data_IF_581121575881
#
_entry.id   IF_581121575881
#
_cell.length_a   1.000
_cell.length_b   1.000
_cell.length_c   1.000
_cell.angle_alpha   90.00
_cell.angle_beta   90.00
_cell.angle_gamma   90.00
#
_symmetry.space_group_name_H-M   'P 1'
#
loop_
_entity.id
_entity.type
_entity.pdbx_description
1 polymer ?
#
# COMPACT_ATOMS: atom_id res chain seq x y z
N UNK A 1 22.62 19.63 51.76
CA UNK A 1 21.81 20.22 50.72
C UNK A 1 21.72 20.04 49.24
N UNK A 2 23.10 19.44 48.81
CA UNK A 2 23.81 19.70 47.56
C UNK A 2 23.35 18.21 46.95
N UNK A 3 23.37 16.83 47.95
CA UNK A 3 22.91 15.83 47.67
C UNK A 3 21.09 15.82 46.79
N UNK A 4 20.68 16.35 47.54
CA UNK A 4 19.02 15.91 47.30
C UNK A 4 18.97 16.90 45.72
N UNK A 5 19.58 18.13 45.66
CA UNK A 5 19.54 18.60 44.16
C UNK A 5 20.52 17.60 43.12
N UNK A 6 21.47 17.04 43.37
CA UNK A 6 21.62 16.54 42.52
C UNK A 6 20.92 14.83 42.15
N UNK A 7 20.56 14.63 43.14
CA UNK A 7 19.23 13.53 42.95
C UNK A 7 18.12 13.63 41.90
N UNK A 8 17.79 15.04 42.56
CA UNK A 8 16.85 15.78 41.64
C UNK A 8 17.03 16.06 40.04
N UNK A 9 18.52 16.43 39.72
CA UNK A 9 18.70 16.71 38.45
C UNK A 9 18.96 15.26 37.60
N UNK A 10 19.03 14.33 38.23
CA UNK A 10 19.33 12.58 38.05
C UNK A 10 17.71 12.25 37.51
N UNK A 11 16.96 12.29 38.09
CA UNK A 11 15.64 12.24 38.08
C UNK A 11 14.99 13.32 36.78
N UNK A 12 15.27 14.01 36.97
CA UNK A 12 14.69 14.85 35.50
C UNK A 12 15.03 14.65 34.46
N UNK A 13 16.47 14.09 34.57
CA UNK A 13 17.19 13.58 33.50
C UNK A 13 16.33 12.30 32.80
N UNK A 14 16.55 11.34 34.12
CA UNK A 14 15.72 10.16 33.80
C UNK A 14 14.48 10.07 32.86
N UNK A 15 13.28 11.00 33.53
CA UNK A 15 12.21 11.55 32.96
C UNK A 15 12.65 11.84 31.47
N UNK A 16 13.61 12.79 31.34
CA UNK A 16 13.55 13.08 29.95
C UNK A 16 13.78 12.11 28.72
N UNK A 17 14.83 11.43 29.32
CA UNK A 17 15.35 10.34 28.48
C UNK A 17 13.99 8.84 27.97
N UNK A 18 13.47 8.89 29.42
CA UNK A 18 12.10 7.80 28.70
C UNK A 18 11.33 8.67 27.99
N UNK A 19 11.19 9.81 28.16
CA UNK A 19 9.47 10.16 27.11
C UNK A 19 10.37 10.59 25.97
N UNK A 20 11.74 11.14 25.49
CA UNK A 20 12.12 10.69 24.39
C UNK A 20 11.89 9.19 23.52
N UNK A 21 12.66 8.46 24.42
CA UNK A 21 12.42 6.75 24.44
C UNK A 21 11.39 6.25 23.83
N UNK A 22 10.18 6.48 24.88
CA UNK A 22 8.38 6.63 24.02
C UNK A 22 8.18 7.40 22.71
N UNK A 23 8.56 8.70 22.75
CA UNK A 23 8.47 9.17 21.20
C UNK A 23 8.94 8.27 20.19
N UNK A 24 10.08 8.09 20.52
CA UNK A 24 10.61 7.33 19.16
C UNK A 24 9.97 6.09 19.26
N UNK A 25 9.61 5.16 20.36
CA UNK A 25 9.03 3.54 20.01
C UNK A 25 7.50 3.86 19.68
N UNK A 26 6.52 5.45 20.21
CA UNK A 26 5.60 5.31 19.74
C UNK A 26 5.58 5.86 17.55
N UNK A 27 6.70 6.87 17.36
CA UNK A 27 7.10 7.05 16.06
C UNK A 27 7.14 5.68 15.16
N UNK A 28 8.31 4.94 15.78
CA UNK A 28 8.45 3.75 15.01
C UNK A 28 7.22 2.93 14.95
N UNK A 29 6.61 2.22 15.65
CA UNK A 29 5.19 1.96 15.50
C UNK A 29 4.14 2.55 14.79
N UNK A 30 4.01 3.78 14.74
CA UNK A 30 3.01 4.36 13.56
C UNK A 30 3.69 4.22 11.77
N UNK A 31 5.33 4.04 12.25
CA UNK A 31 5.53 3.79 10.65
C UNK A 31 5.15 2.11 9.91
N UNK A 32 5.91 1.23 11.31
CA UNK A 32 5.32 -0.42 10.60
C UNK A 32 3.91 -0.07 10.82
N UNK A 33 3.00 0.38 12.07
CA UNK A 33 1.71 0.45 11.72
C UNK A 33 1.00 0.60 9.72
N UNK A 34 1.79 2.08 9.36
CA UNK A 34 1.20 2.43 8.20
C UNK A 34 1.67 1.20 7.42
N UNK A 35 2.99 0.85 7.06
CA UNK A 35 3.50 -0.11 6.29
C UNK A 35 2.70 -1.72 6.39
N UNK A 36 2.50 -1.91 7.74
CA UNK A 36 0.75 -3.23 7.62
C UNK A 36 -0.45 -2.52 6.45
N UNK A 37 -0.71 -1.53 6.75
CA UNK A 37 -1.81 -0.98 6.17
C UNK A 37 -2.00 -1.15 4.62
N UNK A 38 -0.35 -0.98 3.90
CA UNK A 38 0.02 -0.83 3.20
C UNK A 38 -0.48 -2.40 2.27
N UNK A 39 0.31 -3.69 3.32
CA UNK A 39 -0.10 -4.83 2.83
C UNK A 39 -1.03 -5.11 2.74
N UNK A 40 -2.49 -4.64 3.72
CA UNK A 40 -3.30 -4.85 3.58
C UNK A 40 -3.95 -5.12 2.23
N UNK A 41 -4.01 -3.36 1.69
CA UNK A 41 -4.71 -2.86 0.70
C UNK A 41 -3.89 -3.56 -0.63
N UNK A 42 -3.09 -3.78 -0.76
CA UNK A 42 -2.24 -4.62 -1.70
C UNK A 42 -2.62 -5.99 -1.80
N UNK A 43 -3.14 -6.39 -1.04
CA UNK A 43 -3.59 -7.94 -0.62
C UNK A 43 -5.12 -7.81 -1.34
N UNK A 44 -5.73 -6.73 -0.91
CA UNK A 44 -7.53 -6.65 -1.21
C UNK A 44 -6.90 -6.60 -2.59
N UNK A 45 -6.16 -5.53 -3.34
CA UNK A 45 -5.82 -5.10 -4.77
C UNK A 45 -5.82 -6.28 -5.64
N UNK A 46 -4.73 -7.20 -4.87
CA UNK A 46 -4.28 -8.96 -5.91
C UNK A 46 -5.60 -9.46 -5.76
N UNK A 47 -6.21 -9.57 -5.02
CA UNK A 47 -7.57 -10.90 -4.75
C UNK A 47 -8.87 -10.40 -5.98
N UNK A 48 -9.21 -9.01 -5.97
CA UNK A 48 -9.76 -8.15 -7.11
C UNK A 48 -9.80 -8.77 -8.04
N UNK A 49 -8.15 -8.95 -8.78
CA UNK A 49 -8.09 -8.73 -10.46
C UNK A 49 -8.58 -10.63 -10.55
N UNK A 50 -8.33 -11.63 -10.18
CA UNK A 50 -8.88 -13.05 -10.65
C UNK A 50 -10.36 -12.26 -11.06
N UNK A 51 -11.06 -11.62 -10.38
CA UNK A 51 -11.90 -11.86 -10.89
C UNK A 51 -12.67 -10.79 -11.99
N UNK A 52 -12.16 -9.79 -12.13
CA UNK A 52 -11.62 -8.78 -13.01
C UNK A 52 -11.47 -9.51 -14.25
N UNK A 53 -10.67 -10.23 -14.16
CA UNK A 53 -10.00 -11.55 -15.80
C UNK A 53 -11.34 -12.33 -16.01
N UNK A 54 -11.75 -12.86 -14.92
CA UNK A 54 -12.97 -13.80 -15.47
C UNK A 54 -14.38 -13.57 -15.89
N UNK A 55 -14.25 -11.79 -15.25
CA UNK A 55 -15.54 -11.51 -16.18
C UNK A 55 -15.42 -10.87 -17.29
N UNK A 56 -14.22 -10.37 -17.59
CA UNK A 56 -13.52 -9.62 -18.84
C UNK A 56 -13.60 -10.95 -19.34
N UNK A 57 -12.79 -12.33 -19.64
CA UNK A 57 -12.95 -13.63 -20.69
C UNK A 57 -14.62 -13.73 -20.66
N UNK A 58 -15.95 -13.31 -20.05
CA UNK A 58 -17.13 -13.47 -21.06
C UNK A 58 -17.39 -13.22 -21.81
N UNK A 59 -16.62 -11.81 -22.51
CA UNK A 59 -16.91 -10.51 -23.58
C UNK A 59 -15.82 -10.50 -24.02
N UNK A 60 -15.10 -10.69 -24.10
CA UNK A 60 -13.22 -10.37 -24.61
C UNK A 60 -12.59 -11.59 -24.49
N UNK A 61 -12.90 -12.96 -24.83
CA UNK A 61 -12.17 -14.00 -24.79
C UNK A 61 -10.71 -13.82 -25.94
N UNK A 62 -10.90 -13.29 -26.81
CA UNK A 62 -10.07 -12.71 -28.01
C UNK A 62 -8.65 -11.77 -27.36
N UNK A 63 -8.82 -11.31 -26.31
CA UNK A 63 -7.99 -10.65 -25.53
C UNK A 63 -6.88 -10.97 -24.61
N UNK A 64 -6.62 -12.20 -24.51
CA UNK A 64 -5.90 -13.74 -24.45
C UNK A 64 -4.18 -12.81 -23.57
N UNK A 65 -3.89 -11.94 -24.75
CA UNK A 65 -2.66 -11.72 -24.39
C UNK A 65 -2.51 -10.43 -23.25
N UNK A 66 -3.78 -9.99 -23.73
CA UNK A 66 -3.74 -8.73 -22.82
C UNK A 66 -3.94 -9.16 -21.04
N UNK A 67 -4.76 -9.75 -21.19
CA UNK A 67 -5.39 -10.71 -19.79
C UNK A 67 -3.82 -11.78 -18.89
N UNK A 68 -3.12 -12.09 -20.12
CA UNK A 68 -2.34 -12.52 -19.57
C UNK A 68 -1.07 -11.83 -19.01
N UNK A 69 -1.17 -10.69 -19.40
CA UNK A 69 -0.08 -9.93 -18.96
C UNK A 69 -0.30 -8.79 -17.69
N UNK A 70 -2.08 -8.90 -17.34
CA UNK A 70 -2.43 -8.41 -16.24
C UNK A 70 -2.16 -9.91 -15.03
N UNK A 71 -2.30 -11.48 -15.36
CA UNK A 71 -2.28 -12.48 -14.28
C UNK A 71 -0.61 -12.21 -14.06
N UNK A 72 0.40 -12.25 -14.85
CA UNK A 72 1.56 -11.99 -14.99
C UNK A 72 2.27 -11.09 -13.91
N UNK A 73 1.58 -9.71 -14.33
CA UNK A 73 1.91 -8.88 -13.73
C UNK A 73 1.36 -8.88 -11.95
N UNK A 74 0.16 -9.48 -11.77
CA UNK A 74 -0.14 -9.63 -10.42
C UNK A 74 0.66 -10.57 -9.46
N UNK A 75 0.95 -12.12 -10.39
CA UNK A 75 1.43 -12.85 -9.67
C UNK A 75 3.12 -12.60 -9.56
N UNK A 76 3.52 -11.73 -10.45
CA UNK A 76 5.02 -10.73 -9.22
C UNK A 76 4.51 -10.46 -8.39
N UNK A 77 3.79 -9.51 -8.60
CA UNK A 77 3.44 -8.31 -7.38
C UNK A 77 3.19 -9.37 -5.99
N UNK A 78 2.28 -10.32 -5.90
CA UNK A 78 2.03 -11.47 -4.88
C UNK A 78 3.54 -11.94 -4.59
N UNK A 79 4.45 -12.18 -5.40
CA UNK A 79 5.64 -13.01 -4.92
C UNK A 79 6.39 -11.68 -4.58
N UNK A 80 6.15 -10.28 -4.71
CA UNK A 80 7.53 -9.46 -4.22
C UNK A 80 7.54 -9.39 -2.89
N UNK A 81 8.99 -9.79 -2.15
CA UNK A 81 9.14 -9.76 -0.90
C UNK A 81 10.51 -8.49 -0.28
N UNK A 82 10.88 -8.13 -1.35
CA UNK A 82 11.31 -6.91 -0.86
C UNK A 82 10.35 -5.23 -0.95
N UNK A 83 10.71 -4.12 -0.39
CA UNK A 83 10.04 -2.81 -0.76
C UNK A 83 10.45 -2.54 -2.17
N UNK A 84 11.57 -3.15 -3.06
CA UNK A 84 11.99 -2.24 -4.19
C UNK A 84 10.95 -3.25 -5.06
N UNK A 85 11.50 -5.02 -5.14
CA UNK A 85 10.31 -5.19 -5.41
C UNK A 85 9.03 -4.87 -5.58
N UNK A 86 8.41 -4.72 -4.87
CA UNK A 86 7.31 -4.30 -4.47
C UNK A 86 6.64 -3.10 -5.48
N UNK A 87 7.52 -2.13 -5.15
CA UNK A 87 7.48 -1.12 -5.87
C UNK A 87 7.16 -1.26 -7.48
N UNK A 88 8.42 -1.89 -7.81
CA UNK A 88 8.11 -2.09 -9.32
C UNK A 88 7.30 -3.16 -9.79
N UNK A 89 6.88 -4.45 -9.13
CA UNK A 89 6.21 -5.17 -9.54
C UNK A 89 4.53 -4.75 -9.56
N UNK A 90 4.36 -3.75 -8.80
CA UNK A 90 2.90 -2.98 -8.61
C UNK A 90 2.67 -1.55 -9.92
N UNK A 91 3.93 -1.17 -9.81
CA UNK A 91 4.51 -0.33 -11.15
C UNK A 91 3.66 -0.97 -12.57
N UNK A 92 4.37 -2.35 -12.65
CA UNK A 92 3.86 -3.30 -13.45
C UNK A 92 2.39 -4.10 -13.55
N UNK A 93 1.84 -3.88 -12.57
CA UNK A 93 0.41 -4.47 -11.98
C UNK A 93 -0.59 -3.02 -12.63
N UNK A 94 -0.16 -2.00 -12.20
CA UNK A 94 -0.72 -0.65 -12.43
C UNK A 94 -0.82 -0.67 -14.45
N UNK A 95 0.70 -0.61 -14.99
CA UNK A 95 0.40 -0.65 -16.72
C UNK A 95 -0.43 -1.76 -17.08
N UNK A 96 -0.17 -2.66 -16.16
CA UNK A 96 -1.05 -3.85 -17.26
C UNK A 96 -2.49 -3.52 -17.20
N UNK A 97 -3.09 -3.26 -15.67
CA UNK A 97 -4.78 -2.86 -15.62
C UNK A 97 -5.34 -1.56 -16.81
N UNK A 98 -3.93 -0.69 -16.75
CA UNK A 98 -4.18 0.40 -17.57
C UNK A 98 -4.24 -0.21 -19.24
N UNK A 99 -3.57 -0.63 -19.78
CA UNK A 99 -3.65 -1.77 -21.11
C UNK A 99 -4.76 -2.22 -21.24
N UNK A 100 -5.18 -3.00 -20.15
CA UNK A 100 -6.33 -3.51 -19.97
C UNK A 100 -7.57 -2.72 -20.52
N UNK A 101 -7.87 -1.49 -19.96
CA UNK A 101 -8.84 -0.66 -20.07
C UNK A 101 -9.12 -0.15 -20.93
N UNK A 102 -7.58 0.41 -21.27
CA UNK A 102 -7.82 1.10 -23.04
C UNK A 102 -8.46 0.00 -23.89
N UNK A 103 -8.12 -1.57 -24.11
CA UNK A 103 -8.45 -2.61 -24.84
C UNK A 103 -9.94 -3.06 -24.87
N UNK A 104 -10.70 -2.73 -23.56
CA UNK A 104 -11.94 -2.42 -23.24
C UNK A 104 -12.92 -1.49 -23.72
N UNK A 105 -12.04 -0.66 -24.19
CA UNK A 105 -12.94 0.61 -24.67
C UNK A 105 -13.88 0.07 -25.58
N UNK A 106 -13.45 -1.15 -26.58
CA UNK A 106 -13.80 -1.70 -27.75
C UNK A 106 -15.10 -2.88 -27.70
N UNK A 107 -15.58 -3.07 -26.23
CA UNK A 107 -16.34 -4.06 -25.13
C UNK A 107 -17.46 -3.15 -25.00
N UNK A 108 -18.14 -2.61 -25.06
CA UNK A 108 -19.11 -1.57 -24.68
C UNK A 108 -20.54 -2.49 -24.13
N UNK A 109 -20.34 -3.59 -24.16
CA UNK A 109 -21.40 -4.41 -23.25
C UNK A 109 -20.74 -5.34 -22.31
N UNK A 110 -19.55 -5.03 -21.49
CA UNK A 110 -18.66 -5.68 -20.95
C UNK A 110 -18.73 -4.31 -19.59
N UNK A 111 -18.51 -3.30 -20.73
CA UNK A 111 -18.53 -1.36 -20.09
C UNK A 111 -19.93 -1.29 -19.19
N UNK A 112 -21.35 -1.93 -19.78
CA UNK A 112 -22.50 -1.81 -18.83
C UNK A 112 -22.72 -2.99 -17.99
N UNK A 113 -21.90 -4.13 -17.80
CA UNK A 113 -22.41 -5.47 -17.15
C UNK A 113 -22.02 -4.86 -15.29
N UNK A 114 -22.99 -4.95 -14.88
CA UNK A 114 -22.89 -4.73 -13.32
C UNK A 114 -21.79 -5.34 -12.29
N UNK A 115 -21.32 -6.75 -12.66
CA UNK A 115 -20.46 -7.26 -12.24
C UNK A 115 -18.73 -6.45 -12.48
N UNK A 116 -18.54 -6.13 -13.62
CA UNK A 116 -17.37 -5.33 -13.68
C UNK A 116 -17.92 -4.28 -13.36
N UNK A 117 -18.87 -3.18 -13.49
CA UNK A 117 -18.89 -1.69 -12.55
C UNK A 117 -18.08 -1.89 -11.40
N UNK A 118 -19.13 -2.74 -10.62
CA UNK A 118 -18.62 -3.36 -8.81
C UNK A 118 -17.31 -3.28 -9.04
N UNK A 119 -16.77 -4.28 -10.08
CA UNK A 119 -15.10 -4.47 -9.38
C UNK A 119 -14.46 -3.09 -9.78
N UNK A 120 -14.06 -2.53 -10.88
CA UNK A 120 -13.88 -1.55 -11.40
C UNK A 120 -14.10 -0.49 -9.93
N UNK A 121 -15.19 -0.21 -9.78
CA UNK A 121 -15.66 0.66 -8.05
C UNK A 121 -14.65 0.15 -6.87
N UNK A 122 -14.36 -1.17 -6.83
CA UNK A 122 -13.62 -1.68 -5.27
C UNK A 122 -12.49 -1.77 -6.29
N UNK A 123 -12.31 -1.81 -7.36
CA UNK A 123 -10.41 -1.68 -7.01
C UNK A 123 -10.27 -0.31 -7.26
N UNK A 124 -10.86 0.73 -7.57
CA UNK A 124 -11.10 2.54 -7.46
C UNK A 124 -10.56 2.64 -6.14
N UNK A 125 -11.98 1.98 -5.61
CA UNK A 125 -11.38 2.38 -3.77
C UNK A 125 -10.55 1.81 -2.91
N UNK A 126 -9.67 0.95 -3.61
CA UNK A 126 -8.49 0.32 -3.04
C UNK A 126 -7.40 0.98 -3.43
N UNK A 127 -7.10 1.68 -4.81
CA UNK A 127 -6.52 2.58 -5.33
C UNK A 127 -6.11 4.32 -4.61
N UNK A 128 -7.24 4.57 -4.14
CA UNK A 128 -7.61 5.43 -3.90
C UNK A 128 -6.86 5.38 -1.76
N UNK A 129 -7.25 4.31 -1.49
CA UNK A 129 -7.02 3.40 -0.21
C UNK A 129 -5.52 3.84 -0.38
N UNK A 130 -4.67 3.07 -1.28
CA UNK A 130 -3.05 2.98 -0.90
C UNK A 130 -3.12 3.85 -1.38
N UNK A 131 -3.25 5.00 -2.15
CA UNK A 131 -2.69 6.08 -2.03
C UNK A 131 -2.69 7.23 -1.16
N UNK A 132 -3.67 6.82 0.13
CA UNK A 132 -4.11 7.73 1.21
C UNK A 132 -3.10 6.46 2.51
N UNK A 133 -2.77 5.28 2.24
CA UNK A 133 -1.71 5.18 3.09
C UNK A 133 -0.61 4.89 3.07
N UNK A 134 -0.07 5.13 1.35
CA UNK A 134 1.82 5.50 1.16
C UNK A 134 1.65 7.05 1.91
N UNK A 135 0.74 7.80 1.72
CA UNK A 135 0.85 9.30 2.12
C UNK A 135 1.20 9.44 3.37
N UNK A 136 0.78 8.47 4.33
CA UNK A 136 0.71 8.65 5.77
C UNK A 136 2.10 7.90 6.19
N UNK A 137 2.37 6.32 5.18
CA UNK A 137 3.63 5.92 5.51
C UNK A 137 4.61 6.95 5.56
N UNK A 138 4.35 7.69 4.57
CA UNK A 138 5.50 8.89 4.57
C UNK A 138 5.81 9.60 5.15
N UNK A 139 4.45 10.16 5.45
CA UNK A 139 4.72 11.23 6.65
C UNK A 139 5.50 10.23 7.88
N UNK A 140 5.27 9.21 8.19
CA UNK A 140 5.30 8.95 9.83
C UNK A 140 6.90 8.53 10.00
N UNK A 141 7.45 8.17 8.65
CA UNK A 141 8.87 7.94 8.21
C UNK A 141 9.73 9.25 8.58
N UNK A 142 9.16 10.46 7.87
CA UNK A 142 9.86 11.67 7.78
C UNK A 142 9.33 12.05 9.26
N UNK A 143 8.93 12.02 10.23
CA UNK A 143 8.67 12.04 11.57
C UNK A 143 9.80 11.46 12.51
N UNK A 144 9.86 9.93 11.71
CA UNK A 144 10.66 9.24 12.74
C UNK A 144 12.03 9.51 12.23
N UNK A 145 12.65 9.63 11.11
CA UNK A 145 13.77 10.06 10.80
C UNK A 145 14.10 11.31 11.16
N UNK A 146 13.25 12.27 11.56
CA UNK A 146 13.51 13.72 11.95
C UNK A 146 13.75 13.49 13.54
N UNK A 147 13.40 12.90 14.03
CA UNK A 147 13.43 12.42 15.71
C UNK A 147 14.52 12.05 16.07
N UNK A 148 14.96 11.00 15.17
CA UNK A 148 16.34 10.24 14.95
C UNK A 148 17.59 11.29 15.20
N UNK A 149 17.20 12.17 13.80
CA UNK A 149 18.07 13.05 13.82
C UNK A 149 18.34 14.52 14.54
N UNK A 150 17.58 14.99 15.16
CA UNK A 150 17.64 15.97 16.24
C UNK A 150 17.86 15.77 17.99
#
# INVERSE_FOLDING_TARGET
>A
MNLLIILGIIIILAIIIASMYNSLVKLRNNRENAFADIDVQLKQRHDLIPQLVDTVKGYAAHEKETLERVIQARNGAVSARTIDEKITAENQLSSALAGLKITLEAYPDLKANQNFLQLQEEISDVENKLAAVRRYFNSATKELNNAVQT
#
